data_IF_060969008885
#
_entry.id   IF_060969008885
#
_cell.length_a   1.000
_cell.length_b   1.000
_cell.length_c   1.000
_cell.angle_alpha   90.00
_cell.angle_beta   90.00
_cell.angle_gamma   90.00
#
_symmetry.space_group_name_H-M   'P 1'
#
loop_
_entity.id
_entity.type
_entity.pdbx_description
1 polymer ?
#
# COMPACT_ATOMS: atom_id res chain seq x y z
N UNK A 1 17.71 28.66 -43.48
CA UNK A 1 16.74 27.69 -43.18
C UNK A 1 17.40 27.50 -41.46
N UNK A 2 16.41 29.06 -40.71
CA UNK A 2 16.65 29.25 -39.38
C UNK A 2 16.07 27.89 -38.12
N UNK A 3 16.58 27.16 -37.68
CA UNK A 3 16.28 26.00 -36.43
C UNK A 3 15.60 27.49 -35.51
N UNK A 4 14.35 27.46 -35.13
CA UNK A 4 13.70 28.50 -34.13
C UNK A 4 14.42 27.44 -32.76
N UNK A 5 14.95 28.50 -31.86
CA UNK A 5 15.56 28.30 -30.96
C UNK A 5 13.97 27.19 -29.83
N UNK A 6 15.00 26.08 -28.75
CA UNK A 6 13.82 25.69 -28.29
C UNK A 6 13.51 26.03 -26.94
N UNK A 7 13.56 27.60 -26.93
CA UNK A 7 13.37 28.22 -25.59
C UNK A 7 11.68 28.83 -25.14
N UNK A 8 10.84 28.99 -26.56
CA UNK A 8 9.34 29.43 -26.57
C UNK A 8 8.48 28.22 -26.40
N UNK A 9 8.33 27.01 -26.52
CA UNK A 9 7.77 25.76 -26.26
C UNK A 9 6.96 26.01 -24.96
N UNK A 10 5.40 26.36 -25.46
CA UNK A 10 4.30 26.37 -24.48
C UNK A 10 4.58 24.77 -23.76
N UNK A 11 4.56 24.49 -22.46
CA UNK A 11 4.50 23.43 -21.62
C UNK A 11 3.18 22.70 -22.11
N UNK A 12 3.57 21.17 -22.54
CA UNK A 12 2.94 20.52 -23.63
C UNK A 12 1.90 19.82 -22.03
N UNK A 13 0.55 19.68 -22.22
CA UNK A 13 -0.55 19.61 -21.33
C UNK A 13 -0.57 18.02 -21.03
N UNK A 14 -0.42 18.05 -20.08
CA UNK A 14 -0.14 16.68 -19.19
C UNK A 14 -1.72 15.88 -20.04
N UNK A 15 -2.17 14.59 -20.05
CA UNK A 15 -2.86 14.17 -20.62
C UNK A 15 -2.85 12.50 -20.27
N UNK A 16 -4.33 11.84 -19.93
CA UNK A 16 -4.45 10.12 -19.44
C UNK A 16 -4.13 9.42 -20.56
N UNK A 17 -3.04 8.38 -20.57
CA UNK A 17 -3.17 7.16 -21.12
C UNK A 17 -3.51 5.91 -21.07
N UNK A 18 -4.02 4.61 -21.07
CA UNK A 18 -4.48 3.72 -20.93
C UNK A 18 -2.96 2.82 -21.40
N UNK A 19 -2.48 2.46 -20.60
CA UNK A 19 -1.12 1.75 -21.27
C UNK A 19 -1.58 -0.14 -20.67
N UNK A 20 -1.59 -0.92 -21.49
CA UNK A 20 -2.14 -2.44 -21.59
C UNK A 20 -1.33 -2.95 -22.15
N UNK A 21 -0.65 -4.38 -21.81
CA UNK A 21 -0.14 -5.31 -22.08
C UNK A 21 -1.40 -6.38 -23.13
N UNK A 22 -1.02 -7.46 -23.50
CA UNK A 22 -1.58 -8.31 -24.10
C UNK A 22 -2.64 -9.53 -22.92
N UNK A 23 -2.20 -9.36 -21.68
CA UNK A 23 -2.98 -9.27 -20.83
C UNK A 23 -4.21 -8.34 -20.25
N UNK A 24 -5.31 -8.40 -19.94
CA UNK A 24 -5.66 -6.93 -19.82
C UNK A 24 -6.16 -6.82 -18.39
N UNK A 25 -5.75 -7.62 -17.47
CA UNK A 25 -5.11 -7.50 -16.23
C UNK A 25 -3.97 -6.68 -15.82
N UNK A 26 -2.74 -6.62 -16.93
CA UNK A 26 -2.27 -5.30 -16.54
C UNK A 26 -2.14 -4.69 -17.62
N UNK A 27 -2.94 -3.43 -16.84
CA UNK A 27 -3.31 -2.14 -17.47
C UNK A 27 -3.09 -1.06 -16.23
N UNK A 28 -2.35 -0.20 -16.87
CA UNK A 28 -1.86 1.09 -15.79
C UNK A 28 -2.77 2.75 -17.03
N UNK A 29 -3.30 3.27 -15.84
CA UNK A 29 -3.33 4.88 -16.53
C UNK A 29 -1.48 5.64 -15.94
N UNK A 30 -1.58 6.06 -17.31
CA UNK A 30 -0.56 7.35 -17.57
C UNK A 30 -0.50 8.19 -17.12
N UNK A 31 0.15 9.42 -16.62
CA UNK A 31 -0.16 10.96 -17.18
C UNK A 31 0.76 11.09 -17.91
N UNK A 32 0.99 11.77 -19.34
CA UNK A 32 1.97 11.98 -20.10
C UNK A 32 1.65 13.15 -20.89
N UNK A 33 2.91 13.90 -21.43
CA UNK A 33 2.76 15.18 -22.16
C UNK A 33 2.49 14.21 -23.69
N UNK A 34 2.71 12.86 -24.00
CA UNK A 34 2.74 12.36 -25.48
C UNK A 34 2.25 11.19 -24.86
N UNK A 35 1.96 10.17 -26.10
CA UNK A 35 1.70 8.65 -26.46
C UNK A 35 2.79 7.77 -25.69
N UNK A 36 4.03 8.01 -26.55
CA UNK A 36 4.94 7.91 -26.29
C UNK A 36 5.76 8.03 -24.85
N UNK A 37 5.68 8.70 -24.32
CA UNK A 37 6.20 8.91 -23.01
C UNK A 37 5.77 8.43 -22.01
N UNK A 38 3.72 8.22 -22.43
CA UNK A 38 2.87 7.64 -21.01
C UNK A 38 3.18 6.18 -21.45
N UNK A 39 3.49 5.18 -22.82
CA UNK A 39 3.89 4.46 -23.03
C UNK A 39 5.41 3.69 -22.43
N UNK A 40 6.20 4.44 -22.63
CA UNK A 40 7.59 3.90 -21.94
C UNK A 40 7.19 4.03 -20.51
N UNK A 41 6.50 5.20 -19.66
CA UNK A 41 6.28 4.85 -18.19
C UNK A 41 5.51 3.82 -17.72
N UNK A 42 4.39 3.36 -18.69
CA UNK A 42 3.44 2.61 -18.53
C UNK A 42 4.41 0.90 -18.57
N UNK A 43 5.11 0.93 -19.62
CA UNK A 43 5.89 -0.29 -19.71
C UNK A 43 6.98 -0.64 -18.56
N UNK A 44 7.82 0.42 -18.01
CA UNK A 44 8.53 0.58 -16.55
C UNK A 44 8.05 0.15 -15.54
N UNK A 45 6.22 0.51 -15.52
CA UNK A 45 5.38 0.26 -14.15
C UNK A 45 5.18 -0.47 -14.40
N UNK A 46 4.78 -1.71 -15.14
CA UNK A 46 4.42 -3.44 -15.64
C UNK A 46 5.63 -4.09 -15.45
N UNK A 47 7.23 -3.73 -15.69
CA UNK A 47 8.12 -4.20 -15.53
C UNK A 47 7.83 -4.95 -17.22
N UNK A 48 7.76 -4.47 -18.04
CA UNK A 48 7.89 -5.17 -19.54
C UNK A 48 8.64 -4.28 -20.31
N UNK A 49 8.63 -4.55 -22.12
CA UNK A 49 9.42 -4.10 -22.83
C UNK A 49 8.62 -2.71 -23.84
N UNK A 50 8.61 -1.95 -24.41
CA UNK A 50 8.17 -0.49 -24.88
C UNK A 50 7.18 -1.61 -26.02
N UNK A 51 7.85 -2.53 -26.63
CA UNK A 51 7.26 -3.16 -27.57
C UNK A 51 6.08 -4.15 -26.37
N UNK A 52 5.98 -4.16 -25.63
CA UNK A 52 5.21 -5.13 -25.15
C UNK A 52 3.99 -4.73 -24.87
N UNK A 53 3.80 -3.49 -24.47
CA UNK A 53 2.43 -2.76 -24.04
C UNK A 53 2.05 -1.86 -25.35
N UNK A 54 0.47 -1.81 -25.05
CA UNK A 54 -0.35 -0.76 -26.51
C UNK A 54 -0.61 0.37 -25.10
N UNK A 55 -0.81 1.57 -26.24
CA UNK A 55 -0.82 2.66 -25.43
C UNK A 55 -2.40 3.79 -26.02
N UNK A 56 -3.09 3.75 -25.34
CA UNK A 56 -4.40 4.57 -26.04
C UNK A 56 -4.53 5.55 -25.20
N UNK A 57 -5.66 6.63 -25.86
CA UNK A 57 -5.98 8.07 -24.82
C UNK A 57 -7.29 7.28 -23.90
N UNK A 58 -6.76 7.71 -22.61
CA UNK A 58 -8.13 7.79 -21.39
C UNK A 58 -8.74 9.09 -21.32
N UNK A 59 -9.74 9.92 -21.97
CA UNK A 59 -9.94 11.32 -22.05
C UNK A 59 -10.64 11.27 -20.78
N UNK A 60 -11.61 10.20 -20.20
CA UNK A 60 -12.35 9.89 -18.48
C UNK A 60 -11.19 10.50 -18.03
N UNK A 61 -9.97 10.51 -17.73
CA UNK A 61 -8.89 10.30 -16.62
C UNK A 61 -8.13 11.60 -16.61
N UNK A 62 -8.31 12.33 -18.03
CA UNK A 62 -7.62 13.78 -17.86
C UNK A 62 -8.15 14.44 -16.81
N UNK A 63 -9.56 14.41 -16.66
CA UNK A 63 -9.46 15.52 -15.39
C UNK A 63 -9.05 15.29 -13.68
N UNK A 64 -8.11 14.18 -13.38
CA UNK A 64 -7.33 13.34 -12.67
C UNK A 64 -5.66 14.03 -12.72
N UNK A 65 -5.97 14.19 -13.51
CA UNK A 65 -4.04 14.85 -14.13
C UNK A 65 -3.85 15.78 -13.05
N UNK A 66 -2.99 15.90 -12.42
CA UNK A 66 -1.92 16.63 -10.89
C UNK A 66 -2.67 16.31 -9.94
N UNK A 67 -3.68 15.46 -9.63
CA UNK A 67 -3.82 14.82 -8.51
C UNK A 67 -3.26 13.64 -8.13
N UNK A 68 -3.60 13.20 -6.83
CA UNK A 68 -2.75 11.90 -5.86
C UNK A 68 -3.19 10.79 -6.61
N UNK A 69 -4.09 10.58 -6.62
CA UNK A 69 -4.99 9.32 -7.09
C UNK A 69 -5.88 9.42 -8.31
N UNK A 70 -6.31 8.58 -8.72
CA UNK A 70 -7.92 8.53 -9.58
C UNK A 70 -8.92 7.42 -8.68
N UNK A 71 -10.11 7.83 -8.05
CA UNK A 71 -10.39 6.93 -7.59
C UNK A 71 -11.33 5.62 -7.82
N UNK A 72 -11.90 4.87 -7.41
CA UNK A 72 -11.61 3.32 -7.89
C UNK A 72 -13.23 3.23 -8.33
N UNK A 73 -14.06 4.63 -8.31
CA UNK A 73 -15.23 4.50 -8.99
C UNK A 73 -14.96 4.74 -10.20
N UNK A 74 -14.06 6.33 -10.34
CA UNK A 74 -14.12 6.23 -11.54
C UNK A 74 -13.03 5.60 -12.36
N UNK A 75 -12.91 4.67 -12.07
CA UNK A 75 -11.91 3.24 -12.92
C UNK A 75 -12.91 2.24 -13.62
N UNK A 76 -13.93 1.88 -12.26
CA UNK A 76 -15.65 1.36 -12.82
C UNK A 76 -16.19 1.67 -13.77
N UNK A 77 -16.64 2.97 -13.33
CA UNK A 77 -17.40 3.94 -14.41
C UNK A 77 -17.00 4.12 -15.67
N UNK A 78 -15.30 4.01 -15.94
CA UNK A 78 -14.68 3.90 -17.25
C UNK A 78 -14.62 2.24 -17.69
N UNK A 79 -15.25 1.70 -17.09
CA UNK A 79 -15.49 -0.27 -17.35
C UNK A 79 -14.20 -0.89 -17.38
N UNK A 80 -13.41 -0.71 -16.07
CA UNK A 80 -12.65 -0.75 -15.50
C UNK A 80 -12.86 -2.15 -14.31
N UNK A 81 -12.39 -3.06 -13.77
CA UNK A 81 -12.81 -3.55 -12.72
C UNK A 81 -11.57 -3.84 -11.42
N UNK A 82 -11.93 -4.36 -10.21
CA UNK A 82 -10.97 -3.81 -8.71
C UNK A 82 -11.41 -5.23 -8.33
N UNK A 83 -10.32 -5.27 -7.46
CA UNK A 83 -10.56 -6.91 -6.82
C UNK A 83 -11.30 -6.07 -5.04
N UNK A 84 -12.67 -6.53 -4.22
CA UNK A 84 -12.76 -6.28 -3.54
C UNK A 84 -11.57 -6.53 -2.01
N UNK A 85 -11.33 -4.98 -1.57
CA UNK A 85 -10.33 -5.09 -0.56
C UNK A 85 -10.31 -6.04 0.49
N UNK A 86 -11.47 -7.14 0.90
CA UNK A 86 -11.40 -7.73 1.62
C UNK A 86 -11.86 -9.29 1.24
N UNK A 87 -12.78 -9.24 0.61
CA UNK A 87 -12.76 -10.99 -0.37
C UNK A 87 -12.29 -11.43 -1.12
N UNK A 88 -11.90 -10.42 -2.10
CA UNK A 88 -10.86 -10.24 -3.77
C UNK A 88 -12.31 -11.09 -4.55
N UNK A 89 -13.19 -10.80 -4.21
CA UNK A 89 -14.49 -10.55 -5.51
C UNK A 89 -14.59 -9.93 -6.48
N UNK A 90 -14.48 -10.09 -7.64
CA UNK A 90 -14.36 -8.68 -8.58
C UNK A 90 -15.51 -7.79 -8.72
N UNK A 91 -14.94 -6.50 -8.80
CA UNK A 91 -15.94 -5.70 -8.56
C UNK A 91 -15.88 -4.58 -10.19
N UNK A 92 -16.93 -4.83 -10.76
CA UNK A 92 -16.94 -3.98 -11.74
C UNK A 92 -18.36 -3.14 -12.25
N UNK A 93 -18.91 -2.70 -13.03
CA UNK A 93 -20.20 -1.70 -13.41
C UNK A 93 -21.50 -3.23 -13.31
N UNK A 94 -21.01 -4.19 -13.67
CA UNK A 94 -22.44 -4.92 -13.67
C UNK A 94 -21.81 -6.32 -12.74
N UNK A 95 -21.32 -6.22 -11.61
CA UNK A 95 -20.58 -7.14 -10.57
C UNK A 95 -21.90 -7.55 -9.88
N UNK A 96 -21.79 -9.00 -9.69
CA UNK A 96 -23.18 -9.72 -9.07
C UNK A 96 -22.83 -10.77 -8.54
N UNK A 97 -23.58 -11.26 -7.77
CA UNK A 97 -22.86 -12.99 -7.02
C UNK A 97 -23.94 -13.52 -7.93
N UNK A 98 -23.68 -14.61 -7.64
CA UNK A 98 -25.07 -15.77 -7.69
C UNK A 98 -25.86 -16.43 -6.53
N UNK A 99 -26.77 -16.06 -6.60
CA UNK A 99 -27.84 -16.41 -5.36
C UNK A 99 -28.58 -17.53 -5.62
N UNK A 100 -28.00 -19.03 -4.74
CA UNK A 100 -28.44 -20.29 -5.01
C UNK A 100 -30.02 -20.38 -4.01
N UNK A 101 -30.36 -19.78 -3.53
CA UNK A 101 -31.79 -19.61 -3.17
C UNK A 101 -32.84 -19.27 -4.55
N UNK A 102 -32.53 -18.08 -4.88
CA UNK A 102 -33.41 -17.54 -5.95
C UNK A 102 -32.89 -18.18 -7.14
N UNK A 103 -31.81 -18.74 -7.31
CA UNK A 103 -31.40 -19.77 -9.13
C UNK A 103 -30.88 -18.08 -10.05
N UNK A 104 -30.49 -16.70 -9.38
CA UNK A 104 -30.68 -15.70 -10.16
C UNK A 104 -28.98 -14.78 -9.63
N UNK A 105 -28.46 -13.69 -10.72
CA UNK A 105 -27.60 -13.39 -10.39
C UNK A 105 -28.04 -11.85 -9.57
N UNK A 106 -27.69 -11.64 -8.42
CA UNK A 106 -27.82 -10.23 -7.66
C UNK A 106 -26.89 -9.28 -7.22
N UNK A 107 -26.89 -7.93 -7.84
CA UNK A 107 -26.21 -7.25 -8.26
C UNK A 107 -25.65 -6.74 -6.56
N UNK A 108 -24.39 -6.51 -7.00
CA UNK A 108 -23.31 -6.14 -5.73
C UNK A 108 -23.56 -4.39 -5.62
N UNK A 109 -24.15 -4.31 -3.94
CA UNK A 109 -24.19 -2.95 -3.60
C UNK A 109 -22.38 -2.01 -3.43
N UNK A 110 -21.63 -2.14 -4.50
CA UNK A 110 -20.69 -1.65 -4.62
C UNK A 110 -20.83 -0.02 -3.47
N UNK A 111 -18.96 -0.58 -2.45
CA UNK A 111 -18.80 0.45 -1.24
C UNK A 111 -17.53 1.41 -1.84
N UNK A 112 -17.21 2.16 -2.15
CA UNK A 112 -16.13 2.92 -2.59
C UNK A 112 -15.34 3.85 -1.32
N UNK A 113 -14.30 3.74 -1.24
CA UNK A 113 -13.18 4.17 -0.02
C UNK A 113 -11.80 4.69 -0.99
N UNK A 114 -11.75 5.61 -1.56
CA UNK A 114 -10.61 6.33 -2.29
C UNK A 114 -10.17 5.64 -3.42
N UNK A 115 -9.16 4.59 -2.55
CA UNK A 115 -8.27 3.62 -4.32
C UNK A 115 -9.23 2.38 -4.44
N UNK A 116 -9.67 1.88 -3.01
CA UNK A 116 -9.97 0.88 -3.19
C UNK A 116 -11.69 0.36 -3.35
N UNK A 117 -11.93 -0.53 -3.79
CA UNK A 117 -13.63 -0.92 -3.55
C UNK A 117 -14.19 -2.05 -2.68
N UNK A 118 -15.43 -2.36 -2.48
CA UNK A 118 -15.71 -3.68 -1.30
C UNK A 118 -16.94 -3.83 -1.68
N UNK A 119 -17.20 -5.03 -2.32
CA UNK A 119 -18.57 -5.71 -3.07
C UNK A 119 -19.87 -5.41 -2.17
N UNK A 120 -19.63 -5.21 -0.71
CA UNK A 120 -20.76 -4.63 0.00
C UNK A 120 -20.43 -3.99 1.27
N UNK A 121 -21.30 -3.34 1.71
CA UNK A 121 -21.19 -2.33 3.49
C UNK A 121 -20.36 -3.61 4.59
N UNK A 122 -20.83 -5.23 4.15
CA UNK A 122 -20.34 -5.94 4.88
C UNK A 122 -19.07 -5.98 4.87
N UNK A 123 -18.05 -6.44 3.75
CA UNK A 123 -16.69 -6.39 3.50
C UNK A 123 -16.12 -5.16 4.00
N UNK A 124 -16.98 -3.91 3.65
CA UNK A 124 -16.30 -2.81 4.24
C UNK A 124 -15.94 -2.74 5.70
N UNK A 125 -16.87 -3.21 6.24
CA UNK A 125 -17.34 -3.06 7.65
C UNK A 125 -16.02 -4.18 8.47
N UNK A 126 -16.39 -5.51 7.82
CA UNK A 126 -15.56 -6.52 7.79
C UNK A 126 -14.05 -5.97 7.83
N UNK A 127 -13.39 -5.70 6.84
CA UNK A 127 -11.99 -5.06 6.83
C UNK A 127 -11.96 -3.85 8.03
N UNK A 128 -12.41 -3.00 7.91
CA UNK A 128 -12.37 -1.62 8.79
C UNK A 128 -12.47 -2.56 10.20
N UNK A 129 -12.88 -3.32 10.81
CA UNK A 129 -12.81 -4.06 11.96
C UNK A 129 -11.29 -4.83 11.66
N UNK A 130 -10.84 -5.48 10.87
CA UNK A 130 -9.47 -6.63 10.91
C UNK A 130 -8.48 -4.97 10.75
N UNK A 131 -8.39 -4.48 10.49
CA UNK A 131 -7.62 -3.05 10.15
C UNK A 131 -7.58 -2.23 11.84
N UNK A 132 -8.41 -2.43 12.75
CA UNK A 132 -8.52 -1.98 14.16
C UNK A 132 -8.33 -2.72 14.74
N UNK A 133 -8.58 -4.15 15.03
CA UNK A 133 -7.82 -5.47 15.60
C UNK A 133 -6.24 -5.35 15.35
N UNK A 134 -6.07 -4.92 14.15
CA UNK A 134 -4.29 -4.86 13.98
C UNK A 134 -3.55 -3.65 14.33
N UNK A 135 -4.09 -2.72 14.11
CA UNK A 135 -3.61 -1.37 15.01
C UNK A 135 -3.30 -1.47 16.81
N UNK A 136 -4.60 -2.19 16.97
CA UNK A 136 -5.04 -2.72 18.65
C UNK A 136 -3.85 -3.30 19.03
N UNK A 137 -3.45 -4.37 18.20
CA UNK A 137 -2.41 -5.23 18.50
C UNK A 137 -1.06 -4.93 18.72
N UNK A 138 -0.88 -3.31 17.58
CA UNK A 138 0.32 -2.71 17.56
C UNK A 138 0.30 -2.03 18.75
N UNK A 139 -0.42 -1.23 19.50
CA UNK A 139 -0.41 -0.59 19.95
C UNK A 139 0.00 -1.37 21.83
N UNK A 140 -0.82 -2.29 21.80
CA UNK A 140 -0.53 -3.69 22.56
C UNK A 140 0.92 -4.31 22.65
N UNK A 141 1.50 -3.94 21.37
CA UNK A 141 3.08 -4.34 21.32
C UNK A 141 3.84 -3.14 21.84
N UNK A 142 3.52 -1.88 21.44
CA UNK A 142 4.48 -1.07 21.99
C UNK A 142 4.21 -0.78 23.16
N UNK A 143 3.85 -0.85 24.17
CA UNK A 143 2.66 -1.27 25.31
C UNK A 143 3.89 -2.40 26.08
N UNK A 144 3.52 -3.46 25.69
CA UNK A 144 4.24 -4.69 25.98
C UNK A 144 6.40 -4.56 25.81
N UNK A 145 6.36 -3.88 24.97
CA UNK A 145 8.07 -3.60 24.48
C UNK A 145 8.53 -2.79 25.54
N UNK A 146 7.59 -1.08 26.17
CA UNK A 146 8.39 -0.36 27.23
C UNK A 146 7.92 -1.08 28.46
N UNK A 147 6.88 -2.17 28.76
CA UNK A 147 6.98 -2.80 29.56
C UNK A 147 8.32 -3.58 30.47
N UNK A 148 8.74 -4.51 29.51
CA UNK A 148 9.27 -5.28 29.55
C UNK A 148 10.84 -4.66 29.51
N UNK A 149 11.11 -3.43 28.93
CA UNK A 149 12.51 -3.06 29.55
C UNK A 149 12.21 -1.45 29.41
N UNK A 150 12.11 -1.16 30.45
CA UNK A 150 11.88 0.36 31.06
C UNK A 150 12.92 1.50 30.23
N UNK A 151 14.02 0.68 30.30
CA UNK A 151 15.43 1.64 30.72
C UNK A 151 15.90 1.70 29.02
N UNK A 152 15.15 0.66 28.35
CA UNK A 152 15.45 1.59 26.40
C UNK A 152 14.67 2.49 25.75
N UNK A 153 15.20 2.95 25.23
CA UNK A 153 14.77 4.48 24.39
C UNK A 153 13.96 3.64 22.92
N UNK A 154 12.93 3.48 22.44
CA UNK A 154 12.59 3.70 21.46
C UNK A 154 13.18 4.51 20.39
N UNK A 155 13.57 4.41 19.21
CA UNK A 155 13.63 5.02 18.53
C UNK A 155 13.22 5.32 17.23
N UNK A 156 11.75 4.05 16.60
CA UNK A 156 10.77 3.36 15.99
C UNK A 156 9.76 2.52 16.08
N UNK A 157 9.07 2.28 15.52
CA UNK A 157 7.93 1.30 15.73
C UNK A 157 7.95 1.23 14.27
N UNK A 158 7.45 -0.02 13.51
CA UNK A 158 6.79 -0.47 12.53
C UNK A 158 5.96 -1.69 12.34
N UNK A 159 5.16 -1.53 12.60
CA UNK A 159 3.41 -2.23 12.75
C UNK A 159 2.38 -1.68 12.51
N UNK A 160 1.06 -2.18 13.03
CA UNK A 160 -0.27 -1.63 12.40
C UNK A 160 -0.64 -2.33 11.23
N UNK A 161 -1.67 -1.65 10.50
CA UNK A 161 -2.15 -2.52 9.37
C UNK A 161 -0.94 -1.16 8.19
N UNK A 162 -0.87 -1.68 7.14
CA UNK A 162 -0.64 -3.06 6.21
C UNK A 162 0.29 -4.46 7.19
N UNK A 163 1.04 -4.12 8.17
CA UNK A 163 1.62 -4.89 8.40
C UNK A 163 1.28 -5.86 9.15
N UNK A 164 1.93 -7.41 9.20
CA UNK A 164 1.08 -8.43 9.45
C UNK A 164 2.13 -8.88 10.77
N UNK A 165 3.34 -8.14 11.14
CA UNK A 165 4.30 -8.72 12.17
C UNK A 165 4.79 -7.01 12.55
N UNK A 166 4.69 -6.89 14.01
CA UNK A 166 5.63 -5.95 14.56
C UNK A 166 6.87 -5.76 14.90
N UNK A 167 7.60 -4.54 14.80
CA UNK A 167 8.93 -4.72 15.38
C UNK A 167 9.15 -2.96 15.76
N UNK A 168 9.81 -2.72 16.73
CA UNK A 168 10.59 -1.50 17.39
C UNK A 168 11.81 -1.62 17.44
N UNK A 169 12.90 -0.71 17.37
CA UNK A 169 13.89 -0.20 17.09
C UNK A 169 13.98 0.40 18.22
N UNK A 170 15.56 -0.15 19.11
CA UNK A 170 15.75 0.73 20.35
C UNK A 170 17.17 0.51 20.77
N UNK A 171 17.40 1.88 21.13
CA UNK A 171 18.89 2.32 22.14
C UNK A 171 18.82 2.02 23.47
N UNK A 172 20.19 1.95 23.78
CA UNK A 172 20.04 1.94 25.78
C UNK A 172 21.56 2.89 25.65
N UNK A 173 21.68 2.88 26.96
CA UNK A 173 23.21 3.29 27.36
C UNK A 173 24.09 2.80 26.91
N UNK A 174 25.07 3.21 26.44
CA UNK A 174 26.49 2.51 26.25
C UNK A 174 26.30 1.71 24.65
N UNK A 175 24.75 1.85 24.14
CA UNK A 175 24.91 1.43 22.66
C UNK A 175 25.39 2.33 21.68
N UNK A 176 26.22 1.61 20.67
CA UNK A 176 26.61 2.23 19.67
C UNK A 176 25.68 2.22 18.12
N UNK A 177 25.01 0.89 18.05
CA UNK A 177 23.73 0.62 16.93
C UNK A 177 22.51 0.37 17.66
N UNK A 178 22.17 -0.22 19.19
CA UNK A 178 21.14 -0.81 19.93
C UNK A 178 20.87 -1.88 19.01
N UNK A 179 19.24 -1.92 19.23
CA UNK A 179 18.41 -3.54 19.05
C UNK A 179 17.21 -2.84 18.40
N UNK A 180 16.50 -4.20 18.24
CA UNK A 180 15.48 -4.26 17.43
C UNK A 180 14.32 -5.39 18.62
N UNK A 181 13.36 -5.38 18.72
CA UNK A 181 12.12 -5.93 19.14
C UNK A 181 11.23 -6.41 18.00
N UNK A 182 10.69 -7.65 18.33
CA UNK A 182 9.21 -7.94 17.46
C UNK A 182 8.62 -8.88 17.89
N UNK A 183 7.70 -8.98 17.53
CA UNK A 183 6.76 -10.32 17.73
C UNK A 183 6.50 -10.76 16.09
N UNK A 184 5.29 -11.46 16.21
CA UNK A 184 4.95 -12.08 14.77
C UNK A 184 3.21 -12.02 15.04
N UNK A 185 2.63 -12.45 13.69
CA UNK A 185 1.21 -12.11 13.65
C UNK A 185 0.75 -13.00 14.56
N UNK A 186 1.26 -14.21 15.09
CA UNK A 186 0.53 -15.52 15.78
C UNK A 186 1.07 -15.45 17.08
N UNK A 187 1.66 -14.75 17.72
CA UNK A 187 2.90 -14.89 18.63
C UNK A 187 2.69 -13.32 19.44
N UNK A 188 2.52 -13.22 20.93
CA UNK A 188 2.52 -12.09 21.72
C UNK A 188 3.99 -12.50 22.31
N UNK A 189 5.13 -13.53 21.73
CA UNK A 189 6.02 -13.59 22.27
C UNK A 189 7.23 -12.44 21.91
N UNK A 190 7.74 -11.49 22.80
CA UNK A 190 9.00 -10.65 22.35
C UNK A 190 10.37 -11.02 22.27
N UNK A 191 10.30 -10.95 21.13
CA UNK A 191 12.16 -11.40 20.56
C UNK A 191 13.03 -10.36 20.32
N UNK A 192 13.77 -10.50 21.48
CA UNK A 192 14.82 -8.82 21.77
C UNK A 192 15.80 -9.53 20.84
N UNK A 193 16.84 -8.64 20.00
CA UNK A 193 17.38 -8.49 18.74
C UNK A 193 18.58 -7.74 19.33
N UNK A 194 19.96 -7.78 19.63
CA UNK A 194 21.11 -6.46 20.30
C UNK A 194 22.00 -7.11 19.10
N UNK A 195 22.66 -5.72 18.57
CA UNK A 195 23.64 -5.63 17.75
C UNK A 195 24.79 -6.68 18.70
N UNK A 196 25.85 -7.38 17.55
CA UNK A 196 26.74 -8.39 18.30
C UNK A 196 27.36 -7.43 19.25
N UNK A 197 27.86 -6.23 18.44
CA UNK A 197 28.86 -5.38 18.72
C UNK A 197 28.27 -4.50 19.81
N UNK A 198 27.30 -4.38 20.73
CA UNK A 198 26.34 -3.93 21.64
C UNK A 198 26.36 -4.83 22.97
N UNK A 199 26.88 -6.16 22.60
CA UNK A 199 25.88 -7.71 23.13
C UNK A 199 27.00 -7.42 24.90
N UNK A 200 28.20 -7.13 25.02
CA UNK A 200 28.75 -6.63 26.23
C UNK A 200 28.24 -5.73 26.78
N UNK A 201 27.95 -4.49 26.10
CA UNK A 201 26.76 -3.35 26.52
C UNK A 201 25.69 -3.48 27.21
N UNK A 202 25.26 -4.91 26.23
CA UNK A 202 23.71 -4.54 26.64
C UNK A 202 23.48 -5.74 27.94
N UNK A 203 24.87 -6.72 27.86
CA UNK A 203 24.53 -7.92 28.91
C UNK A 203 24.89 -6.87 30.14
N UNK A 204 25.29 -5.98 30.09
CA UNK A 204 26.10 -5.09 31.65
C UNK A 204 24.60 -4.21 31.92
N UNK A 205 23.62 -3.67 31.02
CA UNK A 205 22.54 -2.96 31.05
C UNK A 205 21.45 -4.13 32.17
N UNK A 206 21.72 -5.03 31.33
CA UNK A 206 20.39 -5.81 32.03
C UNK A 206 20.47 -6.87 33.29
N UNK A 207 21.66 -6.76 33.78
CA UNK A 207 22.53 -7.41 34.68
C UNK A 207 22.34 -6.45 36.23
N UNK A 208 22.84 -5.33 36.06
CA UNK A 208 22.19 -4.47 36.84
C UNK A 208 21.30 -3.85 37.04
N UNK A 209 20.38 -4.35 38.28
CA UNK A 209 19.12 -4.09 38.43
C UNK A 209 19.04 -2.34 39.12
N UNK A 210 18.65 -1.35 38.11
CA UNK A 210 18.00 -0.09 38.35
C UNK A 210 18.81 0.34 39.88
N UNK A 211 20.20 0.38 40.32
CA UNK A 211 20.01 1.34 41.52
C UNK A 211 20.20 2.93 41.09
N UNK A 212 18.42 2.78 41.19
CA UNK A 212 17.92 4.33 41.95
C UNK A 212 16.13 4.19 42.30
#
# INVERSE_FOLDING_TARGET
MTKSSSADKKPRKVLAYSVETNDPEESTIQFATSNAAARRQGADEIGTDFSGVSCRRAQWADQYAGVRYIPAQAYIDAGWWFDCNHCGTRCDSDACRWDEESDTDIPLDLVFDGRVVYCSAECKTGHDAEVSARNAKFEAFKAAAAAAQPGVTFTAFTGGYPYCANSGKFTFPGAQYGGSVSDTENSTELTWWVCAVDKDAWDRFITEPNAA
#
